data_IF_054828438716
#
_entry.id   IF_054828438716
#
_cell.length_a   1.000
_cell.length_b   1.000
_cell.length_c   1.000
_cell.angle_alpha   90.00
_cell.angle_beta   90.00
_cell.angle_gamma   90.00
#
_symmetry.space_group_name_H-M   'P 1'
#
loop_
_entity.id
_entity.type
_entity.pdbx_description
1 polymer ?
#
# COMPACT_ATOMS: atom_id res chain seq x y z
N UNK A 1 24.63 42.10 -39.81
CA UNK A 1 23.43 41.48 -39.64
C UNK A 1 23.52 40.42 -38.85
N UNK A 2 22.51 40.58 -37.52
CA UNK A 2 22.54 39.53 -36.81
C UNK A 2 21.48 38.45 -37.03
N UNK A 3 21.73 37.18 -37.03
CA UNK A 3 20.66 36.21 -37.52
C UNK A 3 19.56 35.80 -36.47
N UNK A 4 18.57 35.98 -36.33
CA UNK A 4 17.66 35.52 -35.27
C UNK A 4 17.64 34.23 -35.12
N UNK A 5 17.82 33.64 -33.87
CA UNK A 5 17.42 32.24 -33.69
C UNK A 5 16.12 32.28 -32.94
N UNK A 6 15.14 31.75 -33.57
CA UNK A 6 13.70 31.35 -32.94
C UNK A 6 13.70 29.38 -32.81
N UNK A 7 13.23 29.59 -31.61
CA UNK A 7 13.37 28.03 -30.91
C UNK A 7 12.30 27.62 -32.01
N UNK A 8 11.58 25.98 -32.64
CA UNK A 8 10.98 25.75 -32.62
C UNK A 8 10.36 24.36 -31.69
N UNK A 9 9.01 25.03 -31.31
CA UNK A 9 8.54 23.00 -30.24
C UNK A 9 8.54 22.59 -31.43
N UNK A 10 8.98 21.31 -30.62
CA UNK A 10 8.35 19.96 -31.15
C UNK A 10 7.25 19.66 -31.19
N UNK A 11 6.68 19.18 -32.42
CA UNK A 11 5.41 18.52 -33.10
C UNK A 11 4.72 17.75 -32.35
N UNK A 12 4.84 16.74 -31.37
CA UNK A 12 4.07 15.81 -30.30
C UNK A 12 3.22 16.81 -29.12
N UNK A 13 3.09 18.01 -28.96
CA UNK A 13 2.01 18.79 -28.68
C UNK A 13 0.74 18.73 -29.35
N UNK A 14 0.59 18.30 -30.58
CA UNK A 14 -0.78 17.83 -31.15
C UNK A 14 -1.16 16.78 -31.42
N UNK A 15 -1.75 15.92 -30.55
CA UNK A 15 -2.47 14.97 -30.91
C UNK A 15 -2.95 14.10 -29.69
N UNK A 16 -3.77 14.63 -28.85
CA UNK A 16 -4.46 13.62 -27.94
C UNK A 16 -5.84 12.71 -28.60
N UNK A 17 -5.30 12.01 -28.44
CA UNK A 17 -7.10 10.92 -29.23
C UNK A 17 -7.95 10.67 -27.50
N UNK A 18 -8.94 10.55 -27.34
CA UNK A 18 -9.84 10.56 -26.51
C UNK A 18 -9.12 8.46 -25.67
N UNK A 19 -8.52 8.87 -24.23
CA UNK A 19 -8.49 7.11 -23.64
C UNK A 19 -9.87 7.11 -23.22
N UNK A 20 -10.37 5.49 -23.83
CA UNK A 20 -11.83 4.92 -23.24
C UNK A 20 -12.24 5.49 -22.01
N UNK A 21 -13.48 5.57 -22.10
CA UNK A 21 -14.25 6.42 -20.95
C UNK A 21 -14.07 4.99 -19.94
N UNK A 22 -14.03 6.41 -18.76
CA UNK A 22 -14.21 5.97 -17.37
C UNK A 22 -15.35 6.04 -16.78
N UNK A 23 -15.84 4.96 -16.39
CA UNK A 23 -17.27 4.34 -16.14
C UNK A 23 -17.69 5.18 -14.75
N UNK A 24 -17.78 6.52 -14.54
CA UNK A 24 -18.05 7.61 -13.75
C UNK A 24 -19.52 7.32 -13.36
N UNK A 25 -20.03 5.97 -12.19
CA UNK A 25 -20.71 5.89 -11.83
C UNK A 25 -20.54 6.28 -9.93
N UNK A 26 -19.87 7.43 -9.89
CA UNK A 26 -20.02 8.09 -8.30
C UNK A 26 -20.60 9.16 -8.53
N UNK A 27 -22.05 8.77 -8.31
CA UNK A 27 -22.37 9.89 -7.72
C UNK A 27 -22.12 11.09 -6.95
N UNK A 28 -22.31 12.34 -7.56
CA UNK A 28 -22.05 13.32 -6.99
C UNK A 28 -23.25 14.28 -6.09
N UNK A 29 -23.28 13.82 -5.02
CA UNK A 29 -24.68 14.77 -4.45
C UNK A 29 -23.90 15.16 -3.00
N UNK A 30 -24.14 16.65 -3.63
CA UNK A 30 -23.68 17.96 -2.26
C UNK A 30 -24.41 17.29 -1.31
N UNK A 31 -24.12 17.62 -0.26
CA UNK A 31 -24.65 17.95 1.16
C UNK A 31 -24.67 18.82 1.68
N UNK A 32 -25.25 20.12 1.48
CA UNK A 32 -25.58 21.06 2.24
C UNK A 32 -26.70 21.14 3.71
N UNK A 33 -26.33 21.12 4.89
CA UNK A 33 -27.04 20.49 5.94
C UNK A 33 -27.64 22.08 6.43
N UNK A 34 -29.10 22.19 6.36
CA UNK A 34 -29.72 23.41 6.86
C UNK A 34 -30.69 22.59 7.66
N UNK A 35 -31.06 22.94 8.76
CA UNK A 35 -32.53 23.14 9.49
C UNK A 35 -33.14 21.81 9.55
N UNK A 36 -33.26 21.39 11.16
CA UNK A 36 -34.21 21.81 12.08
C UNK A 36 -35.07 21.15 12.64
N UNK A 37 -35.36 20.95 13.66
CA UNK A 37 -36.59 20.39 14.78
C UNK A 37 -37.37 18.84 14.52
N UNK A 38 -37.88 18.39 15.54
CA UNK A 38 -38.19 18.42 17.19
C UNK A 38 -39.34 17.70 17.06
N UNK A 39 -39.53 17.07 18.54
CA UNK A 39 -40.69 16.77 19.60
C UNK A 39 -40.70 15.11 18.81
N UNK A 40 -41.23 14.15 19.88
CA UNK A 40 -41.76 13.80 21.39
C UNK A 40 -41.56 12.37 21.86
N UNK A 41 -41.88 12.84 23.41
CA UNK A 41 -42.42 11.72 24.05
C UNK A 41 -42.87 10.20 24.14
N UNK A 42 -42.73 9.22 24.45
CA UNK A 42 -43.42 8.88 25.24
C UNK A 42 -42.98 7.83 26.61
N UNK A 43 -43.36 7.28 27.54
CA UNK A 43 -43.36 6.52 28.75
C UNK A 43 -42.99 5.09 28.32
N UNK A 44 -41.81 4.95 29.45
CA UNK A 44 -42.32 3.86 30.37
C UNK A 44 -43.19 2.38 30.62
N UNK A 45 -42.33 0.97 30.46
CA UNK A 45 -42.57 0.00 31.78
C UNK A 45 -41.56 -0.85 32.43
N UNK A 46 -40.96 -0.85 33.48
CA UNK A 46 -39.96 -1.64 33.92
C UNK A 46 -39.85 -2.92 33.47
N UNK A 47 -38.57 -3.92 33.40
CA UNK A 47 -38.45 -4.78 33.68
C UNK A 47 -37.08 -5.22 34.36
N UNK A 48 -36.61 -4.81 35.66
CA UNK A 48 -35.25 -5.35 36.86
C UNK A 48 -35.08 -7.25 36.49
N UNK A 49 -33.82 -6.87 35.74
CA UNK A 49 -32.96 -7.98 36.03
C UNK A 49 -31.65 -7.71 36.52
N UNK A 50 -31.48 -8.35 37.50
CA UNK A 50 -29.94 -8.33 38.69
C UNK A 50 -28.87 -8.31 37.70
N UNK A 51 -28.05 -6.96 37.75
CA UNK A 51 -26.81 -6.66 37.45
C UNK A 51 -25.58 -7.91 37.84
N UNK A 52 -24.46 -8.41 37.29
CA UNK A 52 -23.52 -9.03 37.78
C UNK A 52 -22.19 -8.32 36.39
N UNK A 53 -22.16 -7.17 36.58
CA UNK A 53 -20.64 -7.06 35.32
C UNK A 53 -19.50 -7.14 36.04
N UNK A 54 -18.85 -8.10 34.73
CA UNK A 54 -17.90 -8.38 35.04
C UNK A 54 -17.32 -7.63 33.63
N UNK A 55 -16.90 -6.26 33.82
CA UNK A 55 -15.76 -5.65 32.89
C UNK A 55 -14.63 -6.20 32.77
N UNK A 56 -14.97 -7.12 32.13
CA UNK A 56 -13.70 -7.96 30.77
C UNK A 56 -13.23 -6.27 30.29
N UNK A 57 -12.41 -5.41 30.71
CA UNK A 57 -11.96 -4.40 30.27
C UNK A 57 -10.67 -5.09 28.75
N UNK A 58 -11.78 -5.17 27.49
CA UNK A 58 -10.61 -5.97 26.26
C UNK A 58 -9.67 -5.00 26.01
N UNK A 59 -8.76 -5.27 27.16
CA UNK A 59 -7.47 -4.52 26.30
C UNK A 59 -7.69 -4.53 24.59
N UNK A 60 -8.31 -3.16 24.12
CA UNK A 60 -8.34 -2.78 23.08
C UNK A 60 -7.02 -2.86 22.06
N UNK A 61 -6.25 -3.70 21.62
CA UNK A 61 -4.77 -4.05 21.38
C UNK A 61 -4.74 -2.43 20.50
N UNK A 62 -3.79 -1.90 20.89
CA UNK A 62 -3.47 -0.53 20.78
C UNK A 62 -3.25 -0.83 18.98
N UNK A 63 -2.37 -1.39 18.54
CA UNK A 63 -2.09 -1.60 17.17
C UNK A 63 -3.40 -1.66 16.09
N UNK A 64 -4.48 -1.95 16.87
CA UNK A 64 -5.88 -1.90 15.72
C UNK A 64 -6.20 -0.64 15.54
N UNK A 65 -5.95 0.37 16.77
CA UNK A 65 -6.35 1.89 16.09
C UNK A 65 -5.73 2.87 15.57
N UNK A 66 -4.32 2.17 15.06
CA UNK A 66 -3.65 2.47 14.09
C UNK A 66 -3.73 3.03 12.94
N UNK A 67 -3.73 4.16 11.93
CA UNK A 67 -4.22 4.24 10.63
C UNK A 67 -3.45 3.54 9.59
N UNK A 68 -4.43 3.14 8.82
CA UNK A 68 -3.61 2.30 7.61
C UNK A 68 -2.80 3.31 6.30
N UNK A 69 -3.66 4.64 6.59
CA UNK A 69 -2.89 5.13 6.07
C UNK A 69 -1.82 5.98 6.65
N UNK A 70 -0.30 5.88 5.83
CA UNK A 70 0.83 6.41 6.20
C UNK A 70 0.79 8.06 5.44
N UNK A 71 0.69 9.02 6.22
CA UNK A 71 1.27 10.43 5.62
C UNK A 71 2.54 10.86 6.40
N UNK A 72 3.41 11.16 5.09
CA UNK A 72 4.42 11.51 5.98
C UNK A 72 4.35 13.12 6.15
N UNK A 73 3.71 13.88 5.40
CA UNK A 73 3.39 15.63 5.79
C UNK A 73 3.12 15.43 7.25
N UNK A 74 2.90 14.60 8.04
CA UNK A 74 2.23 14.98 9.22
C UNK A 74 3.35 14.65 10.31
N UNK A 75 4.35 13.69 9.70
CA UNK A 75 5.48 12.88 10.50
C UNK A 75 6.54 13.76 10.03
N UNK A 76 6.78 14.01 9.12
CA UNK A 76 8.39 14.80 8.89
C UNK A 76 8.41 16.00 8.07
N UNK A 77 8.95 16.60 8.92
CA UNK A 77 8.80 18.46 8.88
C UNK A 77 9.15 18.52 7.12
N UNK A 78 8.84 19.16 6.18
CA UNK A 78 8.91 19.42 5.15
C UNK A 78 10.38 20.23 4.86
N UNK A 79 11.01 21.14 5.70
CA UNK A 79 11.86 21.97 5.45
C UNK A 79 13.07 21.31 6.20
N UNK A 80 12.71 19.83 6.73
CA UNK A 80 14.12 18.81 6.80
C UNK A 80 13.90 17.77 5.74
N UNK A 81 13.16 17.24 5.69
CA UNK A 81 13.06 15.99 4.85
C UNK A 81 12.72 16.15 3.16
N UNK A 82 12.81 16.08 2.48
CA UNK A 82 12.54 15.17 1.14
C UNK A 82 11.60 13.83 1.30
N UNK A 83 10.79 13.47 0.06
CA UNK A 83 9.80 11.93 0.43
C UNK A 83 11.28 11.08 0.18
N UNK A 84 12.16 11.30 -0.61
CA UNK A 84 13.25 10.26 -0.44
C UNK A 84 13.95 10.39 0.76
N UNK A 85 14.10 11.32 1.45
CA UNK A 85 14.75 11.10 2.67
C UNK A 85 14.06 10.55 4.00
N UNK A 86 12.95 10.39 3.33
CA UNK A 86 11.78 9.36 4.44
C UNK A 86 12.50 7.61 4.04
N UNK A 87 12.85 7.11 3.30
CA UNK A 87 13.26 5.98 2.52
C UNK A 87 14.71 5.69 3.19
N UNK A 88 15.63 5.41 4.11
CA UNK A 88 16.37 5.15 4.48
C UNK A 88 17.44 3.48 4.17
N UNK A 89 18.27 3.55 2.60
CA UNK A 89 18.59 2.86 2.67
C UNK A 89 20.10 1.68 3.43
N UNK A 90 19.81 0.68 4.06
CA UNK A 90 21.18 0.21 4.21
C UNK A 90 21.13 -1.05 3.77
N UNK A 91 22.20 -1.55 3.76
CA UNK A 91 22.12 -2.98 3.52
C UNK A 91 21.46 -3.33 2.68
N UNK A 92 20.30 -4.68 2.89
CA UNK A 92 19.52 -5.48 2.20
C UNK A 92 18.00 -4.80 2.07
N UNK A 93 18.15 -3.71 2.76
CA UNK A 93 16.58 -3.04 3.78
C UNK A 93 16.67 -1.80 3.48
N UNK A 94 15.60 -1.41 3.53
CA UNK A 94 14.72 0.21 3.27
C UNK A 94 14.13 0.56 4.67
N UNK A 95 14.64 1.54 5.05
CA UNK A 95 14.15 1.68 6.61
C UNK A 95 13.03 3.17 6.29
N UNK A 96 12.17 3.11 7.54
CA UNK A 96 11.91 5.08 7.59
C UNK A 96 13.04 5.50 8.86
N UNK A 97 13.17 6.51 7.83
CA UNK A 97 13.92 8.08 8.27
C UNK A 97 13.84 8.38 10.27
N UNK A 98 14.37 8.22 11.12
CA UNK A 98 13.80 9.07 12.70
C UNK A 98 13.09 10.50 11.97
N UNK A 99 11.87 11.26 12.35
CA UNK A 99 11.55 11.99 12.09
C UNK A 99 11.80 13.18 12.66
N UNK A 100 12.71 12.82 14.18
CA UNK A 100 13.85 13.44 15.06
C UNK A 100 15.27 13.71 14.48
N UNK A 101 15.43 13.25 13.41
CA UNK A 101 16.88 13.21 12.56
C UNK A 101 16.78 14.72 12.07
N UNK A 102 17.89 15.07 13.35
CA UNK A 102 17.87 16.57 12.42
C UNK A 102 19.17 17.17 11.25
N UNK A 103 19.98 16.07 11.41
CA UNK A 103 20.83 16.32 9.92
C UNK A 103 21.43 14.84 9.37
N UNK A 104 21.47 14.57 7.82
CA UNK A 104 22.18 13.52 7.57
C UNK A 104 23.58 13.47 8.31
N UNK A 105 23.84 12.08 7.93
CA UNK A 105 25.39 11.65 8.24
C UNK A 105 26.14 11.94 7.02
N UNK A 106 27.31 12.86 7.43
CA UNK A 106 28.26 13.40 6.59
C UNK A 106 28.59 12.49 5.42
N UNK A 107 29.06 11.37 5.42
CA UNK A 107 29.79 10.31 4.96
C UNK A 107 28.80 9.69 3.74
N UNK A 108 27.04 9.14 4.31
CA UNK A 108 26.35 8.63 3.48
C UNK A 108 25.07 9.27 3.12
N UNK A 109 25.16 10.45 3.67
CA UNK A 109 23.83 11.29 3.35
C UNK A 109 22.70 11.04 3.90
N UNK A 110 21.82 9.93 4.41
CA UNK A 110 21.03 9.43 4.72
C UNK A 110 20.68 9.96 6.55
N UNK A 111 19.57 10.14 6.65
CA UNK A 111 19.41 10.37 8.01
C UNK A 111 19.32 9.30 8.81
N UNK A 112 19.39 8.87 10.50
CA UNK A 112 19.04 7.99 10.97
C UNK A 112 17.96 7.15 11.00
N UNK A 113 17.73 5.61 10.65
CA UNK A 113 16.80 5.31 10.76
C UNK A 113 16.05 4.19 11.87
N UNK A 114 14.73 3.69 11.69
CA UNK A 114 14.14 3.01 12.71
C UNK A 114 14.45 1.44 12.37
N UNK A 115 15.05 0.72 12.29
CA UNK A 115 15.58 -0.89 12.09
C UNK A 115 14.43 -2.01 12.63
N UNK A 116 13.17 -1.20 13.50
CA UNK A 116 12.55 -2.20 13.39
C UNK A 116 11.10 -1.50 12.26
N UNK A 117 11.32 -0.33 12.01
CA UNK A 117 10.33 0.02 10.92
C UNK A 117 10.97 0.17 9.08
N UNK A 118 10.00 -1.30 7.95
CA UNK A 118 10.66 -1.38 6.84
C UNK A 118 9.67 -0.50 6.18
N UNK A 119 10.16 -0.47 5.01
CA UNK A 119 9.68 -0.05 3.64
C UNK A 119 9.18 -1.39 2.31
N UNK A 120 8.07 -1.91 2.31
CA UNK A 120 8.07 -2.88 1.46
C UNK A 120 7.25 -1.62 -0.01
N UNK A 121 7.94 -2.03 -1.16
CA UNK A 121 7.48 -1.09 -2.24
C UNK A 121 6.62 -2.75 -3.09
N UNK A 122 5.44 -2.13 -3.79
CA UNK A 122 4.63 -3.13 -4.50
C UNK A 122 3.89 -2.23 -5.56
N UNK A 123 4.00 -3.04 -7.03
CA UNK A 123 3.43 -3.10 -8.34
C UNK A 123 2.87 -4.28 -8.43
N UNK A 124 1.62 -3.91 -9.74
CA UNK A 124 1.11 -4.96 -10.17
C UNK A 124 1.04 -4.50 -11.90
N UNK A 125 1.27 -5.02 -12.79
CA UNK A 125 1.30 -4.88 -14.20
C UNK A 125 0.51 -5.90 -15.38
N UNK A 126 -0.65 -5.54 -15.86
CA UNK A 126 -0.94 -6.20 -17.08
C UNK A 126 -0.67 -5.95 -18.06
N UNK A 127 -0.47 -7.09 -18.98
CA UNK A 127 -0.44 -6.61 -20.67
C UNK A 127 -1.93 -6.75 -21.30
N UNK A 128 -2.22 -5.87 -22.23
CA UNK A 128 -3.63 -5.50 -22.89
C UNK A 128 -4.38 -6.06 -22.05
N UNK A 129 -4.87 -4.44 -21.60
CA UNK A 129 -5.98 -4.17 -20.99
C UNK A 129 -7.19 -4.13 -21.53
N UNK A 130 -7.55 -5.13 -22.17
CA UNK A 130 -8.70 -4.92 -23.38
C UNK A 130 -8.46 -4.20 -24.74
N UNK A 131 -7.12 -3.95 -25.07
CA UNK A 131 -7.01 -3.04 -26.12
C UNK A 131 -5.67 -3.70 -27.24
N UNK A 132 -5.16 -4.70 -27.44
CA UNK A 132 -5.04 -5.85 -28.24
C UNK A 132 -5.36 -7.07 -28.67
N UNK A 133 -5.85 -7.01 -29.70
CA UNK A 133 -7.09 -8.15 -29.96
C UNK A 133 -6.23 -9.66 -30.53
N UNK A 134 -4.63 -9.98 -30.45
CA UNK A 134 -4.12 -10.90 -30.83
C UNK A 134 -3.40 -11.47 -29.94
N UNK A 135 -3.52 -10.55 -28.32
CA UNK A 135 -2.22 -11.23 -27.14
C UNK A 135 -2.91 -11.35 -26.18
N UNK A 136 -2.83 -12.60 -25.18
CA UNK A 136 -4.02 -13.20 -24.17
C UNK A 136 -3.25 -12.16 -23.08
N UNK A 137 -4.07 -11.78 -22.52
CA UNK A 137 -3.61 -10.79 -21.81
C UNK A 137 -3.48 -11.67 -20.35
N UNK A 138 -1.88 -11.11 -19.20
CA UNK A 138 -0.87 -11.61 -18.84
C UNK A 138 -0.68 -10.58 -17.99
N UNK A 139 -0.85 -11.10 -16.24
CA UNK A 139 -0.73 -10.34 -15.43
C UNK A 139 0.61 -10.43 -14.67
N UNK A 140 1.00 -9.62 -13.96
CA UNK A 140 2.65 -9.90 -13.20
C UNK A 140 2.30 -9.17 -12.06
N UNK A 141 3.29 -9.44 -11.05
CA UNK A 141 3.61 -8.72 -10.05
C UNK A 141 5.09 -8.13 -9.57
N UNK A 142 5.53 -6.93 -8.90
CA UNK A 142 6.94 -7.08 -8.13
C UNK A 142 6.71 -6.65 -7.04
N UNK A 143 7.70 -7.12 -6.01
CA UNK A 143 7.97 -6.74 -4.21
C UNK A 143 9.04 -6.26 -4.22
N UNK A 144 9.43 -5.09 -4.19
CA UNK A 144 11.27 -4.99 -3.60
C UNK A 144 11.15 -3.95 -2.15
N UNK A 145 11.53 -4.85 -1.28
CA UNK A 145 11.87 -4.97 0.13
C UNK A 145 13.57 -4.04 0.10
N UNK A 146 14.53 -3.76 -0.80
CA UNK A 146 15.82 -3.57 -1.24
C UNK A 146 16.61 -3.97 -2.05
N UNK A 147 18.06 -3.56 -1.96
CA UNK A 147 18.62 -4.08 -3.05
C UNK A 147 18.82 -5.41 -2.73
N UNK A 148 19.47 -6.47 -3.07
CA UNK A 148 19.65 -7.78 -3.19
C UNK A 148 18.86 -8.65 -2.14
N UNK A 149 17.78 -7.87 -1.55
CA UNK A 149 16.55 -8.62 -0.64
C UNK A 149 16.57 -9.90 -1.40
N UNK A 150 16.69 -11.03 -0.23
CA UNK A 150 16.12 -12.20 -0.57
C UNK A 150 14.25 -12.75 -0.64
N UNK A 151 13.75 -11.60 -0.21
CA UNK A 151 12.55 -11.30 -0.15
C UNK A 151 11.74 -10.22 -0.94
N UNK A 152 13.04 -10.18 -1.75
CA UNK A 152 12.30 -9.09 -3.44
C UNK A 152 11.29 -10.67 -3.67
N UNK A 153 10.01 -9.71 -4.64
CA UNK A 153 9.19 -11.31 -5.47
C UNK A 153 9.20 -10.39 -6.61
N UNK A 154 9.29 -11.12 -8.01
CA UNK A 154 8.80 -11.08 -8.90
C UNK A 154 7.91 -12.36 -9.73
N UNK A 155 6.77 -12.32 -9.75
CA UNK A 155 6.04 -13.29 -10.41
C UNK A 155 4.64 -12.75 -11.49
N UNK A 156 5.23 -13.81 -12.68
CA UNK A 156 4.21 -13.57 -13.60
C UNK A 156 2.91 -14.60 -12.91
N UNK A 157 1.52 -14.10 -13.20
CA UNK A 157 0.21 -14.65 -12.59
C UNK A 157 -0.20 -15.90 -13.94
N UNK A 158 -0.53 -16.70 -13.04
CA UNK A 158 -1.39 -17.88 -14.03
C UNK A 158 -2.75 -17.47 -13.81
N UNK A 159 -3.75 -18.35 -15.18
CA UNK A 159 -5.42 -17.61 -14.60
C UNK A 159 -5.76 -18.01 -13.81
N UNK A 160 -5.31 -19.36 -12.99
CA UNK A 160 -5.53 -19.65 -11.35
C UNK A 160 -5.04 -18.10 -10.75
N UNK A 161 -4.06 -18.01 -10.83
CA UNK A 161 -4.00 -16.91 -9.94
C UNK A 161 -4.71 -16.22 -9.33
N UNK A 162 -5.10 -15.70 -10.67
CA UNK A 162 -6.08 -14.25 -11.40
C UNK A 162 -7.71 -14.64 -11.18
N UNK A 163 -7.88 -15.85 -10.85
CA UNK A 163 -9.01 -16.38 -10.92
C UNK A 163 -10.13 -16.27 -12.71
N UNK A 164 -8.51 -16.43 -13.93
CA UNK A 164 -8.80 -15.84 -15.08
C UNK A 164 -9.51 -15.03 -15.43
N UNK A 165 -9.49 -13.87 -14.95
CA UNK A 165 -9.25 -12.36 -14.67
C UNK A 165 -7.88 -11.51 -15.01
N UNK A 166 -7.24 -11.51 -16.03
CA UNK A 166 -5.73 -10.66 -15.81
C UNK A 166 -6.48 -9.15 -16.14
N UNK A 167 -6.43 -8.70 -15.30
CA UNK A 167 -6.44 -6.91 -15.11
C UNK A 167 -5.38 -5.96 -14.43
N UNK A 168 -5.29 -4.52 -14.85
CA UNK A 168 -4.43 -3.97 -13.34
C UNK A 168 -4.93 -3.83 -12.56
N UNK A 169 -6.03 -3.88 -12.50
CA UNK A 169 -6.28 -3.99 -10.92
C UNK A 169 -6.48 -5.25 -10.19
N UNK A 170 -6.63 -6.61 -10.84
CA UNK A 170 -6.61 -7.94 -10.66
C UNK A 170 -4.84 -8.26 -9.96
N UNK A 171 -3.61 -7.66 -10.85
CA UNK A 171 -2.61 -7.47 -10.49
C UNK A 171 -2.02 -6.97 -9.47
N UNK A 172 -2.68 -5.52 -9.26
CA UNK A 172 -2.50 -4.64 -8.44
C UNK A 172 -2.84 -5.64 -6.95
N UNK A 173 -3.82 -5.88 -6.67
CA UNK A 173 -4.15 -6.47 -5.72
C UNK A 173 -3.67 -7.90 -5.25
N UNK A 174 -3.20 -8.41 -6.45
CA UNK A 174 -1.88 -9.84 -5.89
C UNK A 174 -0.68 -9.58 -5.46
N UNK A 175 -0.58 -7.97 -6.01
CA UNK A 175 0.98 -7.61 -5.87
C UNK A 175 0.97 -7.28 -3.96
N UNK A 176 -0.15 -6.29 -3.77
CA UNK A 176 -0.72 -6.14 -2.36
C UNK A 176 -0.78 -7.22 -1.52
N UNK A 177 -1.19 -8.35 -1.80
CA UNK A 177 -1.23 -9.37 -0.96
C UNK A 177 -0.25 -10.63 -0.86
N UNK A 178 0.68 -10.46 -2.07
CA UNK A 178 2.10 -10.63 -2.05
C UNK A 178 2.89 -9.65 -1.20
N UNK A 179 3.21 -8.35 -0.56
CA UNK A 179 3.93 -7.97 -0.42
C UNK A 179 3.40 -8.01 0.99
N UNK A 180 2.42 -8.15 1.89
CA UNK A 180 1.85 -8.34 3.22
C UNK A 180 2.22 -10.07 3.84
N UNK A 181 2.29 -10.77 2.61
CA UNK A 181 2.65 -11.93 3.18
C UNK A 181 4.35 -12.01 2.90
N UNK A 182 4.92 -11.24 2.09
CA UNK A 182 6.64 -10.81 2.61
C UNK A 182 6.36 -10.70 3.66
N UNK A 183 5.90 -9.25 4.56
CA UNK A 183 5.91 -8.91 5.41
C UNK A 183 6.02 -9.73 7.06
N UNK A 184 5.14 -10.51 6.63
CA UNK A 184 5.22 -11.85 8.14
C UNK A 184 6.06 -12.48 7.69
N UNK A 185 6.38 -13.05 6.35
CA UNK A 185 7.96 -13.89 6.29
C UNK A 185 9.14 -13.40 7.02
N UNK A 186 8.69 -11.82 6.81
CA UNK A 186 10.14 -11.47 7.37
C UNK A 186 9.68 -11.01 8.75
N UNK A 187 9.15 -10.67 9.71
CA UNK A 187 8.57 -10.63 10.93
C UNK A 187 9.14 -11.88 11.44
N UNK A 188 8.45 -13.16 10.81
CA UNK A 188 9.32 -14.41 11.64
C UNK A 188 10.71 -15.01 11.37
N UNK A 189 11.22 -14.27 10.30
CA UNK A 189 12.74 -14.53 10.00
C UNK A 189 13.37 -13.95 11.11
N UNK A 190 13.22 -12.33 11.48
CA UNK A 190 13.91 -11.42 12.07
C UNK A 190 13.86 -12.00 13.13
N UNK A 191 12.60 -12.27 14.11
CA UNK A 191 11.98 -12.92 15.24
C UNK A 191 12.79 -13.98 15.77
N UNK A 192 12.98 -14.66 14.86
CA UNK A 192 13.85 -16.48 14.66
C UNK A 192 15.67 -15.94 14.83
N UNK A 193 15.52 -15.09 14.44
CA UNK A 193 17.27 -14.28 14.62
C UNK A 193 18.07 -15.10 13.28
N UNK A 194 17.33 -15.66 12.45
CA UNK A 194 17.73 -16.32 11.13
C UNK A 194 18.76 -15.30 10.40
N UNK A 195 19.95 -15.93 10.66
CA UNK A 195 21.52 -16.02 9.97
C UNK A 195 21.19 -14.84 8.64
N UNK A 196 20.89 -13.82 8.15
CA UNK A 196 21.47 -13.15 7.66
C UNK A 196 22.88 -12.52 8.08
N UNK A 197 23.81 -13.33 8.21
CA UNK A 197 25.24 -13.42 9.00
C UNK A 197 26.28 -12.17 8.82
N UNK A 198 25.51 -11.05 8.83
CA UNK A 198 26.22 -9.77 8.90
C UNK A 198 26.51 -9.67 10.36
N UNK A 199 28.01 -9.95 10.75
CA UNK A 199 28.98 -9.55 12.48
C UNK A 199 29.10 -8.29 12.44
N UNK A 200 28.05 -6.94 12.06
CA UNK A 200 28.00 -6.15 12.06
C UNK A 200 26.93 -6.01 12.97
N UNK A 201 26.19 -6.66 13.58
CA UNK A 201 24.89 -6.39 14.11
C UNK A 201 25.30 -6.56 15.79
N UNK A 202 25.88 -7.30 16.28
CA UNK A 202 26.60 -7.76 17.42
C UNK A 202 27.14 -6.49 18.64
N UNK A 203 27.45 -5.52 18.27
CA UNK A 203 28.01 -4.62 18.50
C UNK A 203 27.56 -3.98 19.43
N UNK A 204 25.91 -3.29 18.84
CA UNK A 204 25.12 -2.39 19.46
C UNK A 204 23.60 -3.07 19.23
N UNK A 205 23.63 -4.39 19.98
CA UNK A 205 22.39 -4.94 20.27
C UNK A 205 20.52 -4.78 19.69
N UNK A 206 21.31 -4.68 18.63
CA UNK A 206 19.36 -4.18 17.38
C UNK A 206 19.34 -5.24 16.29
N UNK A 207 19.02 -6.46 16.23
CA UNK A 207 18.47 -7.16 15.76
C UNK A 207 16.76 -7.27 16.28
N UNK A 208 15.77 -6.01 16.38
CA UNK A 208 14.58 -5.56 16.92
C UNK A 208 13.53 -6.70 15.80
N UNK A 209 12.60 -7.11 16.40
CA UNK A 209 11.48 -7.62 15.90
C UNK A 209 11.28 -6.54 14.76
N UNK A 210 10.55 -6.58 13.55
CA UNK A 210 9.71 -5.77 12.64
C UNK A 210 8.44 -5.17 13.35
N UNK A 211 8.29 -4.03 13.80
CA UNK A 211 7.00 -3.20 14.43
C UNK A 211 6.27 -3.04 13.11
N UNK A 212 6.97 -1.89 12.18
CA UNK A 212 5.77 -1.45 11.33
C UNK A 212 6.67 -2.08 10.09
N UNK A 213 5.50 -1.82 8.95
CA UNK A 213 5.67 -2.33 7.86
C UNK A 213 4.84 -0.90 7.01
N UNK A 214 5.80 -0.55 6.53
CA UNK A 214 5.02 0.58 4.96
C UNK A 214 4.91 0.11 4.27
N UNK A 215 3.63 -0.70 3.09
CA UNK A 215 3.77 -0.79 1.91
C UNK A 215 2.95 0.48 1.09
N UNK A 216 4.78 0.59 0.09
CA UNK A 216 4.93 1.70 -0.74
C UNK A 216 4.42 1.41 -2.48
N UNK A 217 3.16 2.22 -2.46
CA UNK A 217 2.52 2.16 -4.09
C UNK A 217 2.42 3.19 -4.95
N UNK A 218 2.27 3.11 -5.74
CA UNK A 218 1.75 4.64 -6.72
C UNK A 218 0.15 4.36 -7.12
N UNK A 219 -0.17 3.32 -6.96
CA UNK A 219 -1.28 3.21 -7.27
C UNK A 219 -2.58 3.72 -6.66
N UNK A 220 -3.24 4.60 -6.73
CA UNK A 220 -4.43 5.23 -5.77
C UNK A 220 -5.32 4.04 -5.61
N UNK A 221 -5.70 3.02 -6.96
CA UNK A 221 -6.63 2.24 -6.36
C UNK A 221 -6.70 1.12 -5.02
N UNK A 222 -4.81 0.91 -4.58
CA UNK A 222 -4.57 0.07 -3.73
C UNK A 222 -4.96 0.84 -2.39
N UNK A 223 -4.07 1.99 -2.58
CA UNK A 223 -3.92 2.96 -1.31
C UNK A 223 -5.63 3.35 -0.78
N UNK A 224 -6.52 4.39 -1.78
CA UNK A 224 -7.44 4.59 -2.07
C UNK A 224 -8.24 3.42 -1.25
N UNK A 225 -8.16 2.42 -1.98
CA UNK A 225 -8.87 1.68 -1.51
C UNK A 225 -8.65 0.69 -0.57
N UNK A 226 -7.87 0.39 0.38
CA UNK A 226 -7.37 -0.11 1.83
C UNK A 226 -7.84 0.94 2.84
N UNK A 227 -7.57 1.84 2.59
CA UNK A 227 -7.67 2.60 4.08
C UNK A 227 -8.74 3.71 3.67
N UNK A 228 -9.60 4.26 2.62
CA UNK A 228 -10.94 4.82 2.27
C UNK A 228 -12.01 3.69 2.25
N UNK A 229 -11.98 3.10 1.05
CA UNK A 229 -13.20 2.24 0.78
C UNK A 229 -13.16 0.75 1.15
N UNK A 230 -12.08 0.16 1.70
CA UNK A 230 -12.52 -1.11 2.54
C UNK A 230 -13.06 -0.87 3.92
N UNK A 231 -13.06 0.20 4.72
CA UNK A 231 -13.47 0.14 6.10
C UNK A 231 -15.25 0.25 5.97
N UNK A 232 -15.52 1.00 4.50
CA UNK A 232 -17.05 1.38 4.57
C UNK A 232 -17.57 0.24 3.73
N UNK A 233 -16.63 -0.46 2.78
CA UNK A 233 -17.15 -2.08 2.35
C UNK A 233 -16.92 -3.11 3.62
N UNK A 234 -16.22 -2.66 4.29
CA UNK A 234 -16.66 -4.13 5.89
C UNK A 234 -17.98 -3.71 5.90
N UNK A 235 -18.27 -2.11 6.52
CA UNK A 235 -19.06 -1.56 7.13
C UNK A 235 -20.98 -2.34 6.79
N UNK A 236 -21.05 -2.18 5.32
CA UNK A 236 -21.70 -2.07 4.37
C UNK A 236 -21.98 -3.46 4.00
N UNK A 237 -21.26 -4.81 4.21
CA UNK A 237 -21.26 -6.60 3.45
C UNK A 237 -20.30 -6.37 2.43
N UNK A 238 -19.58 -5.36 2.02
CA UNK A 238 -18.95 -5.52 1.21
C UNK A 238 -19.92 -4.96 -0.53
N UNK A 239 -20.62 -4.26 -0.26
CA UNK A 239 -21.50 -4.11 -1.42
C UNK A 239 -21.45 -2.72 -1.75
N UNK A 240 -21.48 -2.32 -3.17
CA UNK A 240 -21.62 -1.47 -3.64
C UNK A 240 -22.75 -0.29 -3.53
N UNK A 241 -23.02 0.74 -4.23
CA UNK A 241 -23.93 1.91 -4.07
C UNK A 241 -25.20 1.14 -4.43
N UNK A 242 -24.94 0.44 -5.56
CA UNK A 242 -26.07 -0.04 -6.44
C UNK A 242 -26.32 -1.08 -6.07
N UNK A 243 -25.87 -2.08 -4.79
CA UNK A 243 -26.14 -3.16 -3.83
C UNK A 243 -25.78 -4.48 -4.09
N UNK A 244 -24.44 -4.10 -5.54
CA UNK A 244 -23.83 -4.94 -5.70
C UNK A 244 -23.13 -5.34 -5.10
N UNK A 245 -22.52 -6.43 -5.13
CA UNK A 245 -20.56 -6.57 -4.18
C UNK A 245 -19.62 -5.99 -5.30
N UNK A 246 -18.59 -5.49 -4.71
CA UNK A 246 -17.51 -4.83 -5.18
C UNK A 246 -17.00 -5.62 -5.87
N UNK A 247 -16.47 -4.89 -6.53
CA UNK A 247 -15.49 -6.00 -7.81
C UNK A 247 -14.30 -6.13 -6.90
N UNK A 248 -13.90 -7.16 -7.10
CA UNK A 248 -12.97 -8.13 -6.68
C UNK A 248 -12.56 -8.32 -4.97
N UNK A 249 -13.98 -8.10 -4.16
CA UNK A 249 -14.50 -8.48 -3.13
C UNK A 249 -13.15 -9.81 -2.64
N UNK A 250 -13.24 -10.79 -3.05
CA UNK A 250 -12.96 -11.75 -2.30
C UNK A 250 -11.01 -11.45 -2.05
N UNK A 251 -10.20 -10.67 -3.80
CA UNK A 251 -9.10 -9.83 -3.35
C UNK A 251 -8.78 -9.35 -2.46
N UNK A 252 -9.89 -8.58 -1.89
CA UNK A 252 -9.86 -7.07 -0.71
C UNK A 252 -9.90 -7.50 0.52
N UNK A 253 -10.72 -8.87 0.19
CA UNK A 253 -11.09 -9.37 1.80
C UNK A 253 -9.68 -10.70 2.24
N UNK A 254 -8.91 -10.71 1.17
CA UNK A 254 -7.49 -11.15 0.95
C UNK A 254 -6.76 -10.36 1.91
N UNK A 255 -6.70 -9.13 1.36
CA UNK A 255 -5.96 -8.21 1.71
C UNK A 255 -6.53 -7.76 3.00
N UNK A 256 -7.43 -7.43 3.35
CA UNK A 256 -7.94 -7.11 4.84
C UNK A 256 -7.83 -8.55 5.75
N UNK A 257 -7.62 -10.18 5.57
CA UNK A 257 -7.52 -10.78 6.43
C UNK A 257 -5.77 -10.39 6.98
N UNK A 258 -4.80 -10.59 5.94
CA UNK A 258 -3.72 -10.50 6.05
C UNK A 258 -2.80 -9.14 6.99
N UNK A 259 -3.74 -7.76 6.65
CA UNK A 259 -3.59 -6.78 7.32
C UNK A 259 -3.84 -7.31 8.52
N UNK A 260 -4.89 -7.76 8.87
CA UNK A 260 -5.40 -8.36 10.55
C UNK A 260 -4.41 -9.38 11.22
N UNK A 261 -4.21 -9.67 10.04
CA UNK A 261 -3.07 -10.94 10.88
C UNK A 261 -1.78 -10.55 11.19
N UNK A 262 -0.90 -9.58 10.17
CA UNK A 262 -0.04 -9.13 10.42
C UNK A 262 0.14 -8.11 11.81
N UNK A 263 -0.86 -7.57 12.15
CA UNK A 263 -1.15 -6.96 13.24
C UNK A 263 -1.04 -7.75 14.87
N UNK A 264 -1.83 -8.41 14.55
CA UNK A 264 -2.48 -9.77 15.54
C UNK A 264 -1.27 -10.44 15.86
N UNK A 265 -0.12 -10.58 15.50
CA UNK A 265 1.45 -10.64 14.95
C UNK A 265 2.27 -9.37 15.97
N UNK A 266 1.77 -9.07 15.72
CA UNK A 266 2.48 -7.36 16.40
C UNK A 266 2.62 -6.17 15.56
N UNK A 267 2.98 -6.73 14.65
CA UNK A 267 3.19 -5.67 13.82
C UNK A 267 2.39 -4.73 12.89
N UNK A 268 3.09 -3.69 13.08
CA UNK A 268 1.63 -2.99 12.89
C UNK A 268 1.97 -2.19 10.90
N UNK A 269 0.53 -2.07 9.83
CA UNK A 269 1.02 -2.37 8.64
C UNK A 269 0.34 -0.31 8.58
N UNK A 270 1.12 0.17 7.48
CA UNK A 270 0.95 1.35 6.87
C UNK A 270 0.97 1.36 5.43
N UNK A 271 -0.05 2.14 4.46
CA UNK A 271 0.15 2.31 3.33
C UNK A 271 0.65 3.20 3.02
N UNK A 272 1.64 3.77 2.26
CA UNK A 272 1.96 4.75 1.41
C UNK A 272 1.52 5.60 -0.35
N UNK A 273 0.91 5.82 -0.53
CA UNK A 273 0.82 6.92 -1.68
C UNK A 273 1.89 7.60 -1.82
N UNK A 274 2.76 7.12 -3.33
CA UNK A 274 3.82 8.37 -3.37
C UNK A 274 3.46 8.20 -5.19
N UNK A 275 4.18 9.11 -5.50
CA UNK A 275 4.67 9.40 -6.94
C UNK A 275 5.04 8.17 -8.21
N UNK A 276 4.99 7.92 -9.29
CA UNK A 276 5.38 7.27 -10.32
C UNK A 276 6.55 6.71 -10.18
N UNK A 277 7.23 8.02 -9.92
CA UNK A 277 9.06 8.14 -10.22
C UNK A 277 9.16 7.51 -9.17
N UNK A 278 8.72 7.38 -7.96
CA UNK A 278 9.27 6.73 -6.28
C UNK A 278 9.31 5.67 -6.54
N UNK A 279 8.54 4.46 -7.43
CA UNK A 279 7.87 3.42 -7.47
C UNK A 279 9.10 2.45 -8.31
N UNK A 280 9.70 3.14 -9.21
CA UNK A 280 10.11 2.93 -10.17
C UNK A 280 11.19 0.83 -10.06
N UNK A 281 11.23 0.76 -8.69
CA UNK A 281 11.99 -0.42 -8.52
C UNK A 281 10.65 -1.86 -8.70
N UNK A 282 9.79 -1.51 -7.94
CA UNK A 282 8.68 -2.35 -7.80
C UNK A 282 8.11 -2.38 -9.31
N UNK A 283 7.64 -1.38 -10.01
CA UNK A 283 6.99 -1.15 -11.21
C UNK A 283 8.06 -1.87 -12.28
N UNK A 284 9.77 -1.57 -12.51
CA UNK A 284 10.63 -2.34 -13.44
C UNK A 284 10.28 -3.77 -12.95
N UNK A 285 10.15 -4.38 -12.05
CA UNK A 285 9.91 -5.90 -11.43
C UNK A 285 9.02 -6.70 -12.19
N UNK A 286 7.48 -5.92 -11.97
CA UNK A 286 6.35 -6.16 -12.20
C UNK A 286 6.81 -6.07 -14.52
N UNK A 287 7.10 -5.31 -14.51
CA UNK A 287 7.29 -5.14 -16.21
C UNK A 287 7.96 -5.88 -16.56
N UNK A 288 9.07 -6.52 -15.64
CA UNK A 288 10.01 -7.77 -16.37
C UNK A 288 9.58 -8.67 -16.56
N UNK A 289 8.79 -9.36 -15.26
CA UNK A 289 7.92 -10.73 -15.47
C UNK A 289 7.48 -10.42 -16.38
N UNK A 290 6.92 -9.59 -17.37
CA UNK A 290 5.78 -9.77 -18.45
C UNK A 290 6.82 -10.52 -19.25
N UNK A 291 8.11 -9.32 -20.03
CA UNK A 291 9.05 -9.34 -20.77
C UNK A 291 9.28 -11.23 -20.78
N UNK A 292 9.85 -11.57 -19.85
CA UNK A 292 10.67 -13.19 -19.30
C UNK A 292 9.85 -14.22 -20.16
N UNK A 293 8.57 -14.45 -20.40
CA UNK A 293 8.06 -15.52 -20.92
C UNK A 293 7.40 -14.96 -22.63
N UNK A 294 8.82 -14.43 -23.29
CA UNK A 294 9.03 -14.19 -25.05
C UNK A 294 9.77 -14.57 -25.30
N UNK A 295 10.83 -15.29 -24.69
CA UNK A 295 11.98 -15.76 -25.19
C UNK A 295 12.35 -17.32 -25.51
N UNK A 296 11.08 -18.14 -25.63
CA UNK A 296 11.07 -19.14 -25.43
C UNK A 296 10.54 -19.61 -27.43
#
# INVERSE_FOLDING_TARGET
MPVRYTPRTPDWVKTRKPVADYDSDTDSDTYTISDTESIASSTSTSSTITSLSTHADAEQDPTLLIPLRFRPSLIYPPAQFTPRDIEVPRGRWVYLACPHSRVKCSSCGVHVAHTDAIVIAMDGACRSNGTAPSAKPVSSLGVFCGFANPYNRVQRLTDEDVGERHTSQVAQLKACARALCQAGLIGEDRALGSADGHSYGRAHGQGRDVRLVVIKSDSEYIVRGVTELMPRWKANGWMNSRGVEVANAEAWRLVDRLVCSLRGDGIAVRFWLVPKGMNRQASGMARSALTLGQIC
#
